data_IF_206784495505
#
_entry.id   IF_206784495505
#
_cell.length_a   1.000
_cell.length_b   1.000
_cell.length_c   1.000
_cell.angle_alpha   90.00
_cell.angle_beta   90.00
_cell.angle_gamma   90.00
#
_symmetry.space_group_name_H-M   'P 1'
#
loop_
_entity.id
_entity.type
_entity.pdbx_description
1 polymer ?
#
# COMPACT_ATOMS: atom_id res chain seq x y z
N UNK A 1 39.81 6.35 -36.07
CA UNK A 1 38.63 5.23 -36.00
C UNK A 1 37.59 5.39 -35.28
N UNK A 2 36.52 5.86 -35.89
CA UNK A 2 35.30 6.06 -35.49
C UNK A 2 35.10 4.62 -34.18
N UNK A 3 35.37 4.60 -32.82
CA UNK A 3 34.72 3.83 -32.23
C UNK A 3 32.78 3.49 -32.18
N UNK A 4 32.86 2.18 -32.53
CA UNK A 4 31.13 1.67 -32.65
C UNK A 4 30.94 1.80 -31.14
N UNK A 5 29.54 2.29 -31.19
CA UNK A 5 29.26 2.33 -29.48
C UNK A 5 28.18 0.95 -29.46
N UNK A 6 28.12 0.21 -29.10
CA UNK A 6 27.58 -0.75 -28.79
C UNK A 6 26.91 -1.01 -27.14
N UNK A 7 25.08 -0.62 -27.90
CA UNK A 7 24.27 -0.20 -26.21
C UNK A 7 23.62 -1.52 -26.61
N UNK A 8 23.50 -1.94 -25.06
CA UNK A 8 22.34 -3.21 -24.72
C UNK A 8 21.03 -3.46 -25.21
N UNK A 9 20.34 -4.15 -25.34
CA UNK A 9 18.72 -4.10 -25.65
C UNK A 9 18.05 -3.20 -24.46
N UNK A 10 17.22 -2.63 -24.62
CA UNK A 10 16.15 -2.39 -25.96
C UNK A 10 16.76 -1.29 -26.54
N UNK A 11 17.32 -1.61 -27.92
CA UNK A 11 17.84 -0.13 -28.86
C UNK A 11 16.61 0.89 -29.55
N UNK A 12 15.52 0.32 -28.69
CA UNK A 12 13.99 1.79 -29.22
C UNK A 12 13.85 2.54 -27.92
N UNK A 13 14.23 3.52 -27.80
CA UNK A 13 13.52 4.42 -26.00
C UNK A 13 12.81 4.88 -26.19
N UNK A 14 11.74 4.36 -25.78
CA UNK A 14 10.19 5.32 -25.49
C UNK A 14 10.49 6.83 -24.76
N UNK A 15 9.60 7.77 -24.66
CA UNK A 15 9.68 8.96 -24.01
C UNK A 15 9.46 8.38 -22.11
N UNK A 16 9.10 7.34 -21.94
CA UNK A 16 8.90 6.66 -20.57
C UNK A 16 9.84 6.43 -19.95
N UNK A 17 10.19 6.50 -18.75
CA UNK A 17 11.23 6.51 -17.75
C UNK A 17 10.72 6.44 -16.64
N UNK A 18 11.59 5.69 -15.71
CA UNK A 18 11.51 5.44 -14.14
C UNK A 18 11.27 6.44 -13.49
N UNK A 19 12.25 7.36 -13.35
CA UNK A 19 12.02 8.75 -12.75
C UNK A 19 10.38 9.46 -13.62
N UNK A 20 9.82 9.67 -14.53
CA UNK A 20 8.97 9.66 -14.87
C UNK A 20 7.66 8.95 -14.44
N UNK A 21 7.47 8.03 -14.07
CA UNK A 21 6.49 7.16 -13.55
C UNK A 21 6.80 7.03 -12.21
N UNK A 22 7.81 7.29 -11.46
CA UNK A 22 8.10 7.46 -9.95
C UNK A 22 6.86 8.74 -9.94
N UNK A 23 7.73 9.49 -10.39
CA UNK A 23 7.29 10.99 -10.05
C UNK A 23 5.54 11.21 -10.63
N UNK A 24 5.22 10.49 -11.36
CA UNK A 24 3.85 10.23 -11.93
C UNK A 24 3.20 9.65 -10.62
N UNK A 25 3.40 8.36 -10.07
CA UNK A 25 2.79 8.05 -8.51
C UNK A 25 2.93 9.02 -7.71
N UNK A 26 3.68 9.98 -7.19
CA UNK A 26 4.01 10.67 -6.06
C UNK A 26 2.67 12.23 -6.30
N UNK A 27 2.57 12.34 -8.02
CA UNK A 27 1.22 13.33 -8.19
C UNK A 27 0.36 12.68 -7.95
N UNK A 28 -0.38 11.30 -7.87
CA UNK A 28 -1.57 10.56 -8.03
C UNK A 28 -1.58 10.34 -6.26
N UNK A 29 -0.72 10.37 -5.25
CA UNK A 29 -0.99 10.16 -4.09
C UNK A 29 -0.81 11.81 -3.45
N UNK A 30 -0.64 12.88 -4.01
CA UNK A 30 -0.83 14.08 -3.75
C UNK A 30 -2.48 14.54 -3.05
N UNK A 31 -3.33 14.05 -3.79
CA UNK A 31 -4.85 14.20 -3.43
C UNK A 31 -4.66 13.88 -1.38
N UNK A 32 -4.13 12.37 -1.67
CA UNK A 32 -4.55 11.38 -0.80
C UNK A 32 -3.64 12.18 0.51
N UNK A 33 -2.83 12.77 0.08
CA UNK A 33 -1.94 13.79 1.29
C UNK A 33 -2.61 14.84 2.01
N UNK A 34 -3.17 15.20 0.21
CA UNK A 34 -3.43 16.93 1.08
C UNK A 34 -4.89 16.46 2.08
N UNK A 35 -5.53 15.81 1.77
CA UNK A 35 -6.40 14.97 2.68
C UNK A 35 -6.06 14.79 4.34
N UNK A 36 -4.88 14.10 3.80
CA UNK A 36 -4.55 13.39 5.50
C UNK A 36 -3.93 15.14 6.35
N UNK A 37 -3.64 15.54 5.88
CA UNK A 37 -3.08 17.20 6.39
C UNK A 37 -3.97 18.14 6.70
N UNK A 38 -5.38 17.63 6.06
CA UNK A 38 -6.82 18.62 6.33
C UNK A 38 -7.44 17.97 7.57
N UNK A 39 -6.65 16.57 8.19
CA UNK A 39 -7.88 16.00 8.76
C UNK A 39 -7.10 15.65 10.26
N UNK A 40 -5.65 15.32 10.04
CA UNK A 40 -4.72 15.16 10.96
C UNK A 40 -3.67 15.97 10.94
N UNK A 41 -4.19 16.78 10.42
CA UNK A 41 -2.68 18.45 10.38
C UNK A 41 -1.33 18.39 11.23
N UNK A 42 -0.64 18.63 11.59
CA UNK A 42 0.89 18.80 12.07
C UNK A 42 1.33 17.13 12.22
N UNK A 43 0.62 16.25 12.78
CA UNK A 43 1.00 14.73 12.87
C UNK A 43 0.98 14.47 11.67
N UNK A 44 0.24 14.65 10.36
CA UNK A 44 1.05 14.05 9.21
C UNK A 44 2.03 14.39 8.24
N UNK A 45 2.06 15.81 8.51
CA UNK A 45 2.91 16.47 7.78
C UNK A 45 4.35 15.84 8.68
N UNK A 46 4.43 16.30 10.17
CA UNK A 46 5.46 15.57 10.94
C UNK A 46 5.83 14.03 10.25
N UNK A 47 5.00 13.20 10.21
CA UNK A 47 5.01 11.75 10.54
C UNK A 47 5.40 11.38 9.10
N UNK A 48 5.38 12.21 7.67
CA UNK A 48 5.44 11.78 6.19
C UNK A 48 6.77 12.72 6.02
N UNK A 49 7.31 13.94 6.73
CA UNK A 49 8.31 14.65 6.40
C UNK A 49 9.32 13.81 6.87
N UNK A 50 9.47 12.96 8.11
CA UNK A 50 10.40 12.16 8.88
C UNK A 50 10.32 10.75 8.03
N UNK A 51 9.24 10.22 7.38
CA UNK A 51 9.49 8.96 6.72
C UNK A 51 9.92 9.14 5.21
N UNK A 52 9.98 10.71 4.51
CA UNK A 52 10.54 10.70 3.23
C UNK A 52 12.11 11.28 3.72
N UNK A 53 12.34 11.72 4.54
CA UNK A 53 13.67 12.10 5.01
C UNK A 53 14.23 10.90 5.32
N UNK A 54 13.93 9.97 6.46
CA UNK A 54 14.70 9.00 6.80
C UNK A 54 14.79 7.89 5.62
N UNK A 55 13.65 7.51 4.48
CA UNK A 55 14.43 6.59 3.68
C UNK A 55 15.21 6.90 2.62
N UNK A 56 15.06 8.68 2.23
CA UNK A 56 16.35 9.39 1.33
C UNK A 56 17.41 9.06 1.53
N UNK A 57 17.68 9.33 3.60
CA UNK A 57 18.94 9.25 4.13
C UNK A 57 19.61 8.18 3.95
N UNK A 58 18.83 6.89 4.35
CA UNK A 58 19.33 5.85 4.40
C UNK A 58 19.35 5.15 3.26
N UNK A 59 18.74 5.53 2.10
CA UNK A 59 19.10 4.76 0.71
C UNK A 59 21.22 5.56 0.19
N UNK A 60 20.65 6.77 0.78
CA UNK A 60 22.22 7.48 0.44
C UNK A 60 23.22 7.03 1.17
N UNK A 61 23.10 6.45 2.33
CA UNK A 61 23.98 6.09 3.42
C UNK A 61 24.24 4.73 2.97
N UNK A 62 23.43 4.06 2.77
CA UNK A 62 23.77 2.63 2.54
C UNK A 62 24.45 2.32 1.10
N UNK A 63 23.93 3.03 0.23
CA UNK A 63 24.89 3.07 -1.41
C UNK A 63 25.80 4.01 -1.18
N UNK A 64 26.28 4.69 -0.17
CA UNK A 64 27.54 5.44 -0.56
C UNK A 64 28.46 4.48 0.26
N UNK A 65 28.53 4.10 1.65
CA UNK A 65 29.51 3.89 2.79
C UNK A 65 29.54 1.94 2.46
N UNK A 66 28.33 1.71 2.27
CA UNK A 66 28.07 0.02 2.19
C UNK A 66 28.49 -0.39 1.02
N UNK A 67 27.42 0.11 -0.18
CA UNK A 67 27.62 -0.51 -1.44
C UNK A 67 28.38 0.04 -2.21
N UNK A 68 29.29 1.57 -1.76
CA UNK A 68 30.37 2.00 -2.16
C UNK A 68 29.67 2.19 -3.52
N UNK A 69 28.67 2.62 -4.15
CA UNK A 69 28.37 3.05 -5.19
C UNK A 69 28.81 4.28 -5.35
N UNK A 70 29.41 4.75 -6.77
CA UNK A 70 29.52 6.19 -7.83
C UNK A 70 28.57 6.96 -7.68
N UNK A 71 27.77 6.34 -8.13
CA UNK A 71 25.98 7.13 -8.81
C UNK A 71 25.50 6.36 -7.40
N UNK A 72 24.45 7.38 -6.71
CA UNK A 72 23.46 7.37 -5.79
C UNK A 72 22.15 7.45 -6.38
N UNK A 73 21.22 6.32 -6.49
CA UNK A 73 19.86 6.64 -7.08
C UNK A 73 18.92 7.31 -6.94
N UNK A 74 19.32 8.71 -5.60
CA UNK A 74 18.53 9.12 -5.04
C UNK A 74 17.07 9.82 -5.71
N UNK A 75 18.01 10.25 -7.26
CA UNK A 75 17.09 11.17 -8.49
C UNK A 75 16.05 10.48 -8.70
N UNK A 76 15.35 9.26 -8.66
CA UNK A 76 14.88 8.42 -9.03
C UNK A 76 13.33 8.19 -8.41
N UNK A 77 13.52 8.93 -7.43
CA UNK A 77 11.98 9.30 -6.55
C UNK A 77 11.46 8.06 -6.09
N UNK A 78 12.28 6.78 -6.24
CA UNK A 78 11.97 5.58 -5.13
C UNK A 78 11.90 5.28 -3.76
N UNK A 79 12.78 6.06 -3.15
CA UNK A 79 12.96 6.24 -1.62
C UNK A 79 12.25 7.31 -1.25
N UNK A 80 11.50 8.12 -2.40
CA UNK A 80 10.11 9.07 -1.76
C UNK A 80 8.70 8.89 -1.94
N UNK A 81 8.96 7.55 -2.40
CA UNK A 81 7.51 6.65 -2.75
C UNK A 81 7.68 5.76 -1.65
N UNK A 82 8.69 4.86 -1.31
CA UNK A 82 8.66 4.54 -0.03
C UNK A 82 8.20 4.64 1.42
N UNK A 83 9.03 6.20 1.81
CA UNK A 83 8.48 6.64 2.72
C UNK A 83 7.41 7.40 2.95
N UNK A 84 6.94 7.74 1.47
CA UNK A 84 5.26 8.37 1.65
C UNK A 84 4.13 7.45 1.58
N UNK A 85 4.48 6.38 1.01
CA UNK A 85 3.71 5.08 1.50
C UNK A 85 3.58 4.35 2.79
N UNK A 86 5.01 4.34 3.41
CA UNK A 86 4.88 3.86 4.68
C UNK A 86 4.40 4.92 5.56
N UNK A 87 4.85 6.32 5.19
CA UNK A 87 4.04 7.41 6.24
C UNK A 87 2.43 6.84 6.39
N UNK A 88 2.14 6.70 4.45
CA UNK A 88 0.81 6.12 4.55
C UNK A 88 -0.23 5.46 5.56
N UNK A 89 0.75 4.18 5.93
CA UNK A 89 0.65 2.73 6.43
C UNK A 89 0.56 3.30 7.87
N UNK A 90 1.09 4.23 8.59
CA UNK A 90 0.83 4.30 10.49
C UNK A 90 0.23 5.33 10.61
N UNK A 91 -0.07 5.26 11.92
CA UNK A 91 -0.99 6.41 12.42
C UNK A 91 -0.23 7.94 12.76
N UNK A 92 -0.56 8.81 12.66
CA UNK A 92 -0.15 10.63 12.53
C UNK A 92 0.72 10.90 13.73
N UNK A 93 -0.23 10.11 14.92
CA UNK A 93 0.41 10.06 16.50
C UNK A 93 1.92 9.36 16.76
N UNK A 94 1.93 8.49 15.79
CA UNK A 94 3.65 7.72 15.84
C UNK A 94 4.93 8.73 16.59
N UNK A 95 5.98 8.03 17.00
CA UNK A 95 6.48 8.60 17.65
C UNK A 95 7.64 8.56 16.87
N UNK A 96 8.30 9.74 16.00
CA UNK A 96 9.10 9.78 15.34
C UNK A 96 10.26 8.76 14.89
N UNK A 97 10.85 8.90 16.18
CA UNK A 97 11.54 7.58 16.06
C UNK A 97 11.51 5.77 15.99
N UNK A 98 10.64 5.84 16.02
CA UNK A 98 9.58 4.45 15.68
C UNK A 98 9.60 4.42 14.05
N UNK A 99 9.35 5.82 13.07
CA UNK A 99 9.18 6.20 12.18
C UNK A 99 10.90 5.73 11.17
N UNK A 100 11.68 6.61 12.21
CA UNK A 100 12.89 6.23 11.53
C UNK A 100 13.08 4.94 11.46
N UNK A 101 12.95 3.68 12.35
CA UNK A 101 13.17 2.69 12.21
C UNK A 101 12.69 1.98 11.42
N UNK A 102 11.17 2.32 10.96
CA UNK A 102 10.47 1.62 9.67
C UNK A 102 10.97 1.95 8.75
N UNK A 103 11.57 3.26 8.66
CA UNK A 103 12.29 3.63 7.21
C UNK A 103 13.31 2.96 7.27
N UNK A 104 14.44 2.73 7.77
CA UNK A 104 16.01 1.73 8.04
C UNK A 104 15.46 0.03 7.49
N UNK A 105 14.32 -0.19 8.24
CA UNK A 105 13.97 -1.49 7.79
C UNK A 105 13.48 -1.40 6.11
N UNK A 106 12.72 -0.96 5.97
CA UNK A 106 12.23 -0.77 4.79
C UNK A 106 12.91 -0.40 3.58
N UNK A 107 14.40 0.40 3.56
CA UNK A 107 15.20 0.86 2.64
C UNK A 107 16.20 -0.44 3.22
N UNK A 108 16.81 -0.29 4.07
CA UNK A 108 17.99 -1.28 4.11
C UNK A 108 18.11 -2.90 4.41
N UNK A 109 17.01 -3.78 4.67
CA UNK A 109 16.86 -4.86 4.67
C UNK A 109 15.83 -5.20 3.69
N UNK A 110 14.89 -4.33 3.28
CA UNK A 110 13.54 -5.18 2.38
C UNK A 110 13.97 -4.59 0.59
N UNK A 111 15.21 -3.19 0.83
CA UNK A 111 14.98 -2.78 -1.04
C UNK A 111 16.57 -3.06 -1.33
N UNK A 112 17.59 -2.52 -0.20
CA UNK A 112 18.41 -2.00 -0.84
C UNK A 112 19.60 -3.87 -0.50
N UNK A 113 19.19 -4.71 0.59
CA UNK A 113 19.80 -5.74 0.49
C UNK A 113 19.82 -7.21 -0.39
N UNK A 114 18.61 -6.99 -1.17
CA UNK A 114 17.78 -7.51 -2.88
C UNK A 114 18.76 -7.00 -3.77
N UNK A 115 19.60 -5.80 -3.84
CA UNK A 115 20.26 -4.97 -5.33
C UNK A 115 19.62 -3.77 -5.47
N UNK A 116 18.77 -3.42 -5.03
CA UNK A 116 18.11 -2.14 -4.93
C UNK A 116 16.30 -1.82 -5.91
N UNK A 117 16.50 -0.90 -6.36
CA UNK A 117 15.31 -1.03 -7.48
C UNK A 117 15.23 -1.84 -8.60
N UNK A 118 13.84 -2.48 -8.70
CA UNK A 118 14.18 -3.56 -9.49
C UNK A 118 14.20 -5.02 -9.12
N UNK A 119 14.86 -5.46 -7.91
CA UNK A 119 15.36 -6.47 -7.55
C UNK A 119 14.70 -7.18 -6.14
N UNK A 120 13.82 -6.07 -5.35
CA UNK A 120 13.17 -6.33 -4.03
C UNK A 120 11.98 -7.28 -4.31
N UNK A 121 12.14 -8.31 -3.05
CA UNK A 121 11.58 -9.87 -3.03
C UNK A 121 10.06 -9.13 -2.36
N UNK A 122 9.78 -7.98 -1.86
CA UNK A 122 8.67 -7.43 -1.12
C UNK A 122 8.37 -6.43 -1.09
N UNK A 123 7.39 -5.72 -1.20
CA UNK A 123 6.62 -4.19 -1.37
C UNK A 123 7.51 -3.48 -0.01
N UNK A 124 8.67 -2.90 -0.05
CA UNK A 124 9.34 -2.15 1.01
C UNK A 124 8.75 -1.36 2.01
N UNK A 125 7.49 -0.98 1.58
CA UNK A 125 6.42 0.01 2.74
C UNK A 125 5.77 -0.71 3.72
N UNK A 126 5.36 -1.88 3.14
CA UNK A 126 4.53 -2.57 3.89
C UNK A 126 5.56 -3.58 4.29
N UNK A 127 6.57 -4.31 3.74
CA UNK A 127 6.92 -4.92 4.66
C UNK A 127 7.99 -3.99 5.86
N UNK A 128 8.08 -2.87 5.56
CA UNK A 128 8.55 -1.74 6.79
C UNK A 128 7.30 -1.63 8.11
N UNK A 129 5.95 -1.45 7.50
CA UNK A 129 4.59 -1.50 8.41
C UNK A 129 4.56 -3.01 9.41
N UNK A 130 4.54 -3.74 8.69
CA UNK A 130 4.61 -5.35 8.71
C UNK A 130 5.37 -5.25 9.99
N UNK A 131 6.91 -5.20 9.80
CA UNK A 131 7.94 -5.23 10.68
C UNK A 131 7.41 -4.29 12.16
N UNK A 132 6.98 -2.96 11.58
CA UNK A 132 6.71 -1.82 12.78
C UNK A 132 5.65 -2.58 13.80
N UNK A 133 4.27 -3.06 12.38
CA UNK A 133 3.42 -3.39 13.83
C UNK A 133 3.64 -4.78 14.69
N UNK A 134 4.70 -5.57 14.20
CA UNK A 134 5.09 -6.65 14.92
C UNK A 134 5.56 -6.35 16.32
N UNK A 135 6.93 -5.28 15.93
CA UNK A 135 7.84 -5.16 17.31
C UNK A 135 7.49 -3.50 17.99
N UNK A 136 6.12 -2.92 17.72
CA UNK A 136 6.19 -1.68 18.45
C UNK A 136 4.34 -1.91 18.15
N UNK A 137 3.54 -3.20 18.60
CA UNK A 137 2.14 -3.12 18.24
C UNK A 137 0.95 -2.26 19.06
N UNK A 138 1.40 -1.40 20.44
CA UNK A 138 0.69 -0.45 21.09
C UNK A 138 0.93 0.42 20.72
N UNK A 139 2.08 1.35 19.99
CA UNK A 139 2.17 2.61 18.92
C UNK A 139 1.33 2.41 17.61
N UNK A 140 0.97 1.51 17.41
CA UNK A 140 0.91 0.71 16.04
C UNK A 140 -0.52 0.84 15.78
N UNK A 141 -1.14 0.43 17.14
CA UNK A 141 -2.59 0.39 16.93
C UNK A 141 -3.66 1.47 17.75
N UNK A 142 -3.05 2.47 18.21
CA UNK A 142 -3.25 3.90 19.14
C UNK A 142 -3.89 4.30 17.38
N UNK A 143 -5.23 5.05 17.26
CA UNK A 143 -5.51 5.93 16.19
C UNK A 143 -5.98 7.01 16.51
N UNK A 144 -5.99 8.32 16.04
CA UNK A 144 -5.97 9.65 16.42
C UNK A 144 -7.32 9.86 15.53
N UNK A 145 -8.10 10.14 16.53
CA UNK A 145 -9.55 11.47 16.39
C UNK A 145 -9.31 12.40 15.07
N UNK A 146 -9.98 12.14 13.98
CA UNK A 146 -10.23 13.41 13.22
C UNK A 146 -10.66 14.65 13.35
N UNK A 147 -9.53 15.56 13.30
CA UNK A 147 -9.90 16.89 13.56
C UNK A 147 -8.68 17.78 14.58
N UNK A 148 -8.00 16.86 14.93
CA UNK A 148 -6.91 17.28 15.97
C UNK A 148 -5.63 17.92 15.33
N UNK A 149 -6.11 18.93 14.32
CA UNK A 149 -4.69 19.83 13.67
C UNK A 149 -3.50 20.13 14.36
N UNK A 150 -3.52 20.57 15.15
CA UNK A 150 -2.58 20.94 16.66
C UNK A 150 -1.86 19.77 17.41
N UNK A 151 -2.59 19.23 17.72
CA UNK A 151 -2.31 17.74 18.70
C UNK A 151 -1.17 17.17 18.04
N UNK A 152 -0.26 16.43 18.83
CA UNK A 152 1.21 15.23 18.75
C UNK A 152 1.46 15.05 19.87
N UNK A 153 2.10 13.27 19.47
CA UNK A 153 1.70 12.46 20.71
C UNK A 153 0.88 12.38 21.55
N UNK A 154 1.31 12.87 23.17
CA UNK A 154 0.80 12.23 24.30
C UNK A 154 -0.42 13.39 24.55
N UNK A 155 -1.15 14.42 23.80
CA UNK A 155 -2.41 15.09 23.75
C UNK A 155 -3.23 14.72 22.67
N UNK A 156 -2.89 13.41 22.03
CA UNK A 156 -3.60 12.76 20.65
C UNK A 156 -4.96 12.19 21.89
N UNK A 157 -6.01 12.91 21.69
CA UNK A 157 -7.68 11.58 21.69
C UNK A 157 -7.45 10.27 20.38
N UNK A 158 -7.78 9.55 21.10
CA UNK A 158 -8.03 8.10 20.56
C UNK A 158 -9.06 7.42 20.20
N UNK A 159 -9.94 6.96 18.67
CA UNK A 159 -11.11 5.95 18.92
C UNK A 159 -10.53 5.12 17.93
N UNK A 160 -11.36 3.90 18.30
CA UNK A 160 -11.61 2.94 17.37
C UNK A 160 -11.41 3.04 16.19
N UNK A 161 -11.02 2.27 15.08
CA UNK A 161 -11.21 2.25 13.61
C UNK A 161 -12.70 1.56 13.31
N UNK A 162 -13.18 2.53 12.36
CA UNK A 162 -14.40 1.11 11.49
C UNK A 162 -13.75 -0.46 11.01
N UNK A 163 -12.71 -0.83 11.17
CA UNK A 163 -12.17 -2.16 10.89
C UNK A 163 -12.38 -2.71 12.69
N UNK A 164 -11.50 -1.92 13.54
CA UNK A 164 -11.87 -2.10 14.82
C UNK A 164 -12.98 -2.65 15.80
N UNK A 165 -13.97 -2.04 15.31
CA UNK A 165 -15.34 -1.81 15.67
C UNK A 165 -16.37 -2.91 14.90
N UNK A 166 -16.07 -3.42 13.32
CA UNK A 166 -16.59 -4.48 13.34
C UNK A 166 -16.04 -6.00 13.57
N UNK A 167 -14.48 -5.84 14.12
CA UNK A 167 -13.84 -6.85 14.52
C UNK A 167 -14.76 -7.30 15.78
N UNK A 168 -15.36 -5.85 16.60
CA UNK A 168 -15.35 -6.01 17.85
C UNK A 168 -16.83 -7.45 18.18
N UNK A 169 -17.61 -6.51 16.90
CA UNK A 169 -19.02 -7.23 16.98
C UNK A 169 -18.50 -8.38 16.58
N UNK A 170 -18.00 -9.29 15.48
CA UNK A 170 -17.62 -10.39 14.92
C UNK A 170 -17.29 -11.21 16.71
N UNK A 171 -16.65 -10.58 17.10
CA UNK A 171 -15.82 -11.32 18.29
C UNK A 171 -16.64 -10.63 19.68
N UNK A 172 -18.19 -10.75 19.32
CA UNK A 172 -19.30 -10.52 21.00
C UNK A 172 -18.26 -9.22 21.47
N UNK A 173 -18.05 -8.89 21.49
CA UNK A 173 -16.80 -7.57 22.53
C UNK A 173 -17.68 -7.00 23.05
N UNK A 174 -17.95 -6.88 24.84
CA UNK A 174 -18.77 -5.88 25.34
C UNK A 174 -18.95 -4.47 24.41
N UNK A 175 -20.10 -3.93 24.50
CA UNK A 175 -20.27 -2.39 23.70
C UNK A 175 -19.71 -2.17 22.38
N UNK A 176 -19.69 -3.50 21.19
CA UNK A 176 -19.23 -3.41 20.17
C UNK A 176 -20.76 -3.45 19.11
N UNK A 177 -20.81 -2.52 18.61
CA UNK A 177 -22.63 -2.21 18.06
C UNK A 177 -22.30 -2.03 16.39
N UNK A 178 -22.80 -2.11 15.52
CA UNK A 178 -22.61 -1.89 14.42
C UNK A 178 -23.22 -0.89 13.89
N UNK A 179 -24.09 -0.04 15.58
CA UNK A 179 -24.00 1.87 14.71
C UNK A 179 -23.58 2.56 15.12
N UNK A 180 -22.36 2.28 15.69
CA UNK A 180 -21.74 2.73 16.05
C UNK A 180 -20.57 3.11 14.83
N UNK A 181 -20.53 2.54 13.57
CA UNK A 181 -19.91 2.16 12.17
C UNK A 181 -20.16 3.90 11.45
N UNK A 182 -19.50 4.44 11.18
CA UNK A 182 -19.37 5.79 10.29
C UNK A 182 -20.31 5.56 9.22
N UNK A 183 -20.63 6.47 8.56
CA UNK A 183 -21.45 6.17 7.44
C UNK A 183 -21.04 6.02 5.84
N UNK A 184 -21.12 5.39 4.89
CA UNK A 184 -20.38 4.95 3.71
C UNK A 184 -20.36 6.63 3.39
N UNK A 185 -21.10 7.50 3.17
CA UNK A 185 -20.66 8.87 2.86
C UNK A 185 -19.37 9.42 3.75
N UNK A 186 -19.59 9.21 4.96
CA UNK A 186 -18.05 9.65 5.83
C UNK A 186 -17.09 8.86 6.08
N UNK A 187 -17.06 7.79 5.52
CA UNK A 187 -16.26 6.82 5.00
C UNK A 187 -15.50 7.44 3.70
N UNK A 188 -16.38 7.60 2.69
CA UNK A 188 -15.78 8.22 1.27
C UNK A 188 -15.29 9.25 1.49
N UNK A 189 -15.40 10.41 2.14
CA UNK A 189 -15.36 11.81 2.14
C UNK A 189 -13.64 11.49 2.92
N UNK A 190 -13.53 10.58 4.48
CA UNK A 190 -12.65 10.59 4.99
C UNK A 190 -12.89 11.46 6.75
N UNK A 191 -13.84 10.80 7.10
CA UNK A 191 -14.15 11.42 8.37
C UNK A 191 -14.54 10.06 9.36
N UNK A 192 -13.03 9.40 8.98
CA UNK A 192 -13.39 7.90 10.61
C UNK A 192 -11.04 8.26 10.69
N UNK A 193 -11.28 7.70 12.02
CA UNK A 193 -10.01 7.03 12.16
C UNK A 193 -9.18 6.15 11.35
N UNK A 194 -8.03 6.15 11.52
CA UNK A 194 -6.99 4.96 10.55
C UNK A 194 -5.62 6.03 10.23
N UNK A 195 -5.00 5.14 9.46
CA UNK A 195 -4.21 5.11 8.97
C UNK A 195 -4.41 6.68 8.23
N UNK A 196 -3.14 7.69 7.87
CA UNK A 196 -2.65 8.38 7.17
C UNK A 196 -3.17 8.60 5.58
N UNK A 197 -2.86 7.57 4.94
CA UNK A 197 -3.38 7.04 3.52
C UNK A 197 -4.64 6.50 3.48
N UNK A 198 -5.44 5.94 4.53
CA UNK A 198 -6.57 5.45 4.46
C UNK A 198 -7.79 6.38 4.46
N UNK A 199 -7.59 7.57 5.21
CA UNK A 199 -8.64 8.58 5.57
C UNK A 199 -9.83 8.71 4.27
N UNK A 200 -9.44 9.22 3.07
CA UNK A 200 -10.18 9.23 2.05
C UNK A 200 -10.20 8.20 0.78
N UNK A 201 -11.21 7.43 0.14
CA UNK A 201 -11.50 6.81 -0.73
C UNK A 201 -11.71 7.50 -2.20
N UNK A 202 -12.07 8.64 -1.88
CA UNK A 202 -11.97 9.87 -3.10
C UNK A 202 -11.09 10.03 -3.12
N UNK A 203 -10.19 10.85 -2.21
CA UNK A 203 -8.80 11.54 -2.98
C UNK A 203 -7.85 9.81 -3.89
N UNK A 204 -7.84 8.74 -3.15
CA UNK A 204 -7.31 7.69 -4.04
C UNK A 204 -7.58 7.15 -4.63
N UNK A 205 -9.45 7.50 -5.50
CA UNK A 205 -9.83 7.08 -6.49
C UNK A 205 -9.48 8.14 -7.53
N UNK A 206 -9.23 9.22 -7.39
CA UNK A 206 -8.83 10.47 -7.39
C UNK A 206 -7.08 10.14 -8.59
N UNK A 207 -6.52 9.52 -7.42
CA UNK A 207 -5.08 8.97 -7.81
C UNK A 207 -5.53 7.85 -8.38
N UNK A 208 -6.18 6.96 -8.70
CA UNK A 208 -6.63 6.08 -9.34
C UNK A 208 -6.77 6.13 -10.84
N UNK A 209 -7.39 6.91 -10.91
CA UNK A 209 -8.09 7.29 -12.28
C UNK A 209 -6.60 8.43 -13.03
N UNK A 210 -5.86 9.14 -12.23
CA UNK A 210 -4.77 10.21 -13.12
C UNK A 210 -3.82 8.82 -13.27
N UNK A 211 -3.69 7.82 -12.64
CA UNK A 211 -2.81 6.83 -12.91
C UNK A 211 -2.91 5.78 -14.42
N UNK A 212 -4.48 5.47 -14.14
CA UNK A 212 -4.83 5.01 -15.21
C UNK A 212 -4.61 5.97 -16.76
N UNK A 213 -4.95 6.90 -16.42
CA UNK A 213 -5.20 8.00 -18.02
C UNK A 213 -3.45 8.04 -17.94
N UNK A 214 -2.78 8.29 -16.80
CA UNK A 214 -1.31 8.38 -17.74
C UNK A 214 -0.44 6.80 -18.36
N UNK A 215 -1.82 5.46 -17.92
CA UNK A 215 -1.12 4.33 -18.22
C UNK A 215 0.00 4.08 -17.41
N UNK A 216 -0.12 4.68 -16.18
CA UNK A 216 1.22 3.94 -15.17
C UNK A 216 0.95 2.76 -14.39
N UNK A 217 0.10 2.47 -14.51
CA UNK A 217 -0.95 1.40 -14.14
C UNK A 217 -1.85 0.53 -15.15
N UNK A 218 -2.24 -0.79 -14.70
CA UNK A 218 -3.20 -1.40 -15.48
C UNK A 218 -4.31 -1.58 -14.43
N UNK A 219 -5.79 -1.71 -15.02
CA UNK A 219 -6.69 -1.91 -14.37
C UNK A 219 -7.01 -3.23 -13.25
N UNK A 220 -6.00 -4.37 -14.05
CA UNK A 220 -6.19 -5.61 -13.85
C UNK A 220 -6.34 -5.89 -12.19
N UNK A 221 -5.30 -5.35 -11.61
CA UNK A 221 -5.51 -5.71 -10.06
C UNK A 221 -5.88 -4.98 -9.30
N UNK A 222 -6.00 -4.06 -9.56
CA UNK A 222 -7.30 -2.80 -8.20
C UNK A 222 -8.55 -3.40 -8.46
N UNK A 223 -9.37 -3.86 -9.76
CA UNK A 223 -10.61 -4.16 -9.94
C UNK A 223 -10.78 -5.69 -9.15
N UNK A 224 -10.07 -6.20 -9.50
CA UNK A 224 -9.54 -8.04 -9.13
C UNK A 224 -9.58 -8.11 -7.69
N UNK A 225 -8.97 -7.25 -6.88
CA UNK A 225 -8.96 -7.10 -5.32
C UNK A 225 -10.36 -6.44 -5.03
N UNK A 226 -10.72 -5.30 -5.23
CA UNK A 226 -11.71 -5.22 -5.11
C UNK A 226 -13.39 -5.70 -5.37
N UNK A 227 -13.33 -6.33 -6.45
CA UNK A 227 -14.44 -7.06 -7.07
C UNK A 227 -14.35 -8.36 -6.36
N UNK A 228 -13.13 -9.25 -5.83
CA UNK A 228 -12.89 -10.12 -5.04
C UNK A 228 -13.66 -10.12 -3.70
N UNK A 229 -13.03 -8.57 -3.18
CA UNK A 229 -13.33 -8.29 -1.51
C UNK A 229 -15.00 -8.29 -1.79
N UNK A 230 -15.52 -7.39 -2.02
CA UNK A 230 -16.80 -7.00 -2.60
C UNK A 230 -17.81 -8.47 -2.58
N UNK A 231 -17.36 -9.37 -3.93
CA UNK A 231 -18.22 -10.55 -3.68
C UNK A 231 -18.18 -11.31 -2.14
N UNK A 232 -16.67 -11.55 -1.95
CA UNK A 232 -16.90 -12.37 -0.27
C UNK A 232 -17.51 -11.95 0.41
N UNK A 233 -17.07 -10.75 0.85
CA UNK A 233 -18.04 -9.82 1.87
C UNK A 233 -19.37 -10.20 1.46
N UNK A 234 -19.73 -9.51 0.21
CA UNK A 234 -21.41 -9.62 -0.08
C UNK A 234 -22.03 -11.33 0.45
N UNK A 235 -21.27 -12.44 -0.61
CA UNK A 235 -21.89 -13.36 0.39
C UNK A 235 -22.15 -13.81 1.86
N UNK A 236 -20.86 -13.21 2.92
CA UNK A 236 -20.89 -13.30 4.38
C UNK A 236 -21.96 -12.55 4.94
N UNK A 237 -22.38 -10.82 4.39
CA UNK A 237 -23.52 -10.65 4.47
C UNK A 237 -24.30 -10.88 4.32
N UNK A 238 -24.90 -11.71 3.36
CA UNK A 238 -26.45 -12.46 3.06
C UNK A 238 -26.06 -13.21 3.57
N UNK A 239 -25.61 -14.32 4.43
CA UNK A 239 -25.52 -15.27 4.81
C UNK A 239 -25.82 -14.60 6.71
N UNK A 240 -25.33 -13.27 7.35
CA UNK A 240 -25.65 -13.27 8.14
C UNK A 240 -25.72 -11.31 8.02
N UNK A 241 -26.62 -11.02 8.12
CA UNK A 241 -26.82 -9.28 8.37
C UNK A 241 -26.43 -8.65 9.67
N UNK A 242 -26.62 -9.56 10.74
CA UNK A 242 -26.16 -8.91 12.13
C UNK A 242 -24.82 -9.04 12.05
N UNK A 243 -24.47 -9.65 12.13
CA UNK A 243 -22.86 -9.88 12.22
C UNK A 243 -21.68 -9.63 11.63
N UNK A 244 -22.10 -9.36 9.93
CA UNK A 244 -21.28 -8.71 8.89
C UNK A 244 -21.76 -7.98 7.93
N UNK A 245 -20.75 -6.61 8.29
CA UNK A 245 -20.70 -5.74 7.65
C UNK A 245 -21.25 -5.56 5.91
N UNK A 246 -21.90 -4.54 5.45
CA UNK A 246 -22.24 -4.31 3.84
C UNK A 246 -21.24 -4.26 3.25
N UNK A 247 -20.88 -4.78 2.12
CA UNK A 247 -19.69 -4.67 0.87
C UNK A 247 -19.42 -3.44 0.67
N UNK A 248 -20.15 -2.50 0.71
CA UNK A 248 -19.74 -0.72 0.29
C UNK A 248 -19.08 -0.35 1.63
N UNK A 249 -19.22 -0.66 3.13
CA UNK A 249 -18.93 -0.24 4.08
C UNK A 249 -17.17 -1.37 3.90
N UNK A 250 -16.81 -2.37 4.07
CA UNK A 250 -16.01 -3.14 3.89
C UNK A 250 -14.71 -2.72 2.85
N UNK A 251 -15.63 -2.29 1.75
CA UNK A 251 -14.62 -1.70 0.15
C UNK A 251 -13.79 -0.39 1.18
N UNK A 252 -14.54 0.07 1.49
CA UNK A 252 -14.09 2.02 1.90
C UNK A 252 -13.25 1.95 3.13
N UNK A 253 -13.65 0.42 4.03
CA UNK A 253 -12.42 0.66 5.54
C UNK A 253 -11.30 0.23 5.20
N UNK A 254 -10.37 0.96 6.23
CA UNK A 254 -9.39 0.75 6.07
C UNK A 254 -8.47 0.91 4.69
N UNK A 255 -6.86 0.48 5.27
CA UNK A 255 -6.60 0.19 3.84
C UNK A 255 -6.47 -0.35 2.62
N UNK A 256 -7.80 -1.02 2.58
CA UNK A 256 -7.85 -1.61 0.88
C UNK A 256 -7.49 -0.84 0.33
N UNK A 257 -8.35 0.19 -0.31
CA UNK A 257 -7.93 1.32 -1.24
C UNK A 257 -6.59 1.32 -1.78
N UNK A 258 -5.94 2.00 -0.33
CA UNK A 258 -4.66 2.28 -0.52
C UNK A 258 -3.62 1.07 -1.33
N UNK A 259 -3.98 -0.19 -0.80
CA UNK A 259 -3.32 -1.40 -0.88
C UNK A 259 -3.39 -1.55 -1.91
N UNK A 260 -4.23 -1.72 -2.72
CA UNK A 260 -5.23 -2.04 -4.18
C UNK A 260 -4.87 -1.28 -5.26
N UNK A 261 -4.74 0.12 -4.68
CA UNK A 261 -4.53 1.03 -6.30
C UNK A 261 -2.85 1.47 -6.32
N UNK A 262 -2.25 1.65 -5.07
CA UNK A 262 -0.73 1.93 -5.06
C UNK A 262 0.12 1.42 -4.42
N UNK A 263 -0.11 0.23 -3.76
CA UNK A 263 0.86 -0.69 -3.47
C UNK A 263 0.99 -2.58 -3.58
N UNK A 264 -0.34 -2.84 -4.40
CA UNK A 264 -0.45 -4.23 -4.94
C UNK A 264 -0.13 -4.12 -6.55
N UNK A 265 0.50 -2.89 -6.94
CA UNK A 265 0.62 -2.53 -8.40
C UNK A 265 1.88 -2.03 -8.89
N UNK A 266 2.64 -2.42 -7.27
CA UNK A 266 4.60 -2.15 -7.53
C UNK A 266 4.86 -3.06 -8.70
N UNK A 267 5.12 -2.40 -9.58
CA UNK A 267 6.13 -2.93 -10.74
C UNK A 267 6.88 -4.28 -10.64
N UNK A 268 7.79 -4.38 -9.83
CA UNK A 268 8.39 -5.25 -9.06
C UNK A 268 8.39 -6.26 -8.93
N UNK A 269 6.69 -6.14 -7.46
CA UNK A 269 6.55 -7.28 -6.85
C UNK A 269 5.14 -7.89 -7.57
N UNK A 270 4.71 -6.73 -8.44
CA UNK A 270 3.69 -7.82 -9.00
C UNK A 270 3.99 -8.66 -10.02
N UNK A 271 2.83 -9.29 -10.78
CA UNK A 271 2.66 -10.22 -11.81
C UNK A 271 2.55 -9.62 -13.20
N UNK A 272 3.81 -9.73 -14.40
CA UNK A 272 4.00 -9.20 -15.55
C UNK A 272 2.55 -9.30 -16.77
N UNK A 273 2.41 -10.72 -16.85
CA UNK A 273 0.98 -10.94 -17.81
C UNK A 273 -0.25 -10.61 -17.07
N UNK A 274 -1.29 -10.16 -17.81
CA UNK A 274 -2.78 -9.89 -17.35
C UNK A 274 -3.72 -10.70 -16.37
N UNK A 275 -2.99 -11.96 -17.00
CA UNK A 275 -4.11 -13.44 -16.54
C UNK A 275 -3.35 -13.77 -14.63
N UNK A 276 -1.84 -13.26 -15.08
CA UNK A 276 -1.43 -13.37 -13.66
C UNK A 276 -1.75 -12.46 -12.62
N UNK A 277 -1.90 -11.26 -13.29
CA UNK A 277 -2.59 -9.92 -12.24
C UNK A 277 -3.72 -10.58 -12.06
N UNK A 278 -4.84 -10.65 -12.64
CA UNK A 278 -6.14 -11.50 -12.19
C UNK A 278 -5.96 -12.30 -11.25
N UNK A 279 -4.94 -13.03 -11.29
CA UNK A 279 -5.20 -14.18 -9.88
C UNK A 279 -4.67 -14.10 -8.91
N UNK A 280 -3.72 -13.21 -9.29
CA UNK A 280 -2.81 -12.62 -8.03
C UNK A 280 -3.60 -11.67 -7.25
N UNK A 281 -4.32 -10.68 -7.98
CA UNK A 281 -5.41 -9.49 -7.08
C UNK A 281 -7.03 -10.56 -6.80
N UNK A 282 -6.89 -11.42 -7.31
CA UNK A 282 -8.10 -12.47 -6.63
C UNK A 282 -7.65 -13.03 -5.39
N UNK A 283 -6.49 -13.78 -4.92
CA UNK A 283 -6.01 -13.98 -4.05
C UNK A 283 -5.64 -13.18 -3.09
N UNK A 284 -5.26 -11.61 -3.24
CA UNK A 284 -4.94 -10.51 -2.63
C UNK A 284 -6.35 -10.59 -1.61
N UNK A 285 -7.32 -10.71 -2.47
CA UNK A 285 -9.24 -10.35 -2.65
C UNK A 285 -9.22 -11.33 -0.74
N UNK A 286 -9.05 -12.59 -1.11
CA UNK A 286 -9.55 -13.51 -0.45
C UNK A 286 -8.99 -13.62 0.29
N UNK A 287 -7.78 -13.59 0.51
CA UNK A 287 -6.43 -13.21 1.80
C UNK A 287 -6.76 -12.32 3.00
N UNK A 288 -7.05 -11.06 1.88
CA UNK A 288 -7.81 -9.77 3.06
C UNK A 288 -9.10 -9.94 3.86
N UNK A 289 -10.05 -10.60 3.13
CA UNK A 289 -10.86 -10.76 3.48
C UNK A 289 -10.88 -11.79 4.74
N UNK A 290 -10.42 -12.83 4.31
CA UNK A 290 -10.13 -14.42 5.69
C UNK A 290 -9.36 -13.61 6.76
N UNK A 291 -8.50 -12.99 6.92
CA UNK A 291 -7.80 -11.98 7.75
C UNK A 291 -8.89 -11.40 8.68
N UNK A 292 -9.37 -10.38 7.61
CA UNK A 292 -10.19 -9.70 8.55
C UNK A 292 -11.31 -10.20 9.48
N UNK A 293 -11.88 -11.48 9.02
CA UNK A 293 -13.30 -11.83 9.83
C UNK A 293 -12.13 -12.42 10.86
N UNK A 294 -11.65 -13.47 10.16
CA UNK A 294 -11.00 -14.80 10.99
C UNK A 294 -9.45 -14.57 11.46
N UNK A 295 -8.90 -13.67 11.75
CA UNK A 295 -7.10 -13.36 11.79
C UNK A 295 -7.25 -12.75 12.63
N UNK A 296 -6.30 -12.55 13.63
CA UNK A 296 -6.26 -11.80 14.95
C UNK A 296 -6.17 -10.30 14.68
N UNK A 297 -5.36 -9.92 13.57
CA UNK A 297 -5.52 -8.32 13.28
C UNK A 297 -6.82 -8.23 12.66
N UNK A 298 -7.35 -6.72 12.47
CA UNK A 298 -8.52 -6.33 11.96
C UNK A 298 -8.28 -5.29 10.47
N UNK A 299 -6.77 -5.57 10.24
CA UNK A 299 -6.69 -5.27 9.13
C UNK A 299 -5.40 -6.43 8.63
N UNK A 300 -6.42 -7.21 7.39
CA UNK A 300 -5.50 -7.95 6.65
C UNK A 300 -4.29 -7.80 4.91
N UNK A 301 -5.11 -6.00 4.56
CA UNK A 301 -4.54 -5.71 2.90
C UNK A 301 -3.05 -5.69 3.08
N UNK A 302 -2.32 -5.97 3.89
CA UNK A 302 -0.63 -5.67 4.14
C UNK A 302 0.05 -6.68 4.17
N UNK A 303 -0.31 -8.05 5.16
CA UNK A 303 -0.22 -9.57 4.94
C UNK A 303 -0.25 -10.19 3.91
N UNK A 304 -1.74 -9.87 3.12
CA UNK A 304 -2.50 -10.28 2.23
C UNK A 304 -1.19 -10.06 0.62
N UNK A 305 -0.54 -8.83 0.86
CA UNK A 305 0.35 -8.59 -0.40
C UNK A 305 1.45 -9.21 -0.12
N UNK A 306 1.72 -9.02 1.21
CA UNK A 306 3.14 -9.73 1.14
C UNK A 306 3.59 -10.77 1.18
N UNK A 307 2.85 -12.08 1.57
CA UNK A 307 2.09 -13.31 0.99
C UNK A 307 2.20 -13.12 -0.64
N UNK A 308 1.83 -12.90 -1.47
CA UNK A 308 1.21 -12.94 -2.62
C UNK A 308 2.62 -12.47 -3.27
N UNK A 309 3.04 -11.69 -2.82
CA UNK A 309 4.48 -10.85 -3.68
C UNK A 309 5.88 -12.77 -3.58
N UNK A 310 5.58 -12.73 -2.58
CA UNK A 310 6.75 -14.38 -2.18
C UNK A 310 5.91 -15.25 -3.34
N UNK A 311 5.10 -15.65 -3.39
CA UNK A 311 4.36 -16.10 -4.65
C UNK A 311 4.20 -16.00 -6.31
N UNK A 312 4.79 -14.71 -6.22
CA UNK A 312 5.06 -14.04 -7.86
C UNK A 312 5.73 -14.60 -8.77
N UNK A 313 6.78 -15.19 -8.26
CA UNK A 313 7.36 -15.87 -8.93
C UNK A 313 7.24 -17.16 -9.51
N UNK A 314 6.10 -17.97 -8.96
CA UNK A 314 5.03 -18.99 -9.09
C UNK A 314 4.06 -18.62 -9.90
N UNK A 315 3.67 -17.26 -9.88
CA UNK A 315 2.87 -17.00 -10.64
C UNK A 315 3.11 -16.83 -12.39
N UNK A 316 4.54 -16.00 -12.10
CA UNK A 316 5.09 -16.09 -13.50
C UNK A 316 5.29 -17.00 -14.02
N UNK A 317 5.65 -18.19 -13.24
CA UNK A 317 6.33 -19.51 -13.92
C UNK A 317 5.24 -20.22 -14.63
N UNK A 318 4.10 -20.43 -14.19
CA UNK A 318 3.17 -21.06 -14.70
C UNK A 318 2.40 -20.42 -15.63
N UNK A 319 1.82 -19.06 -15.42
CA UNK A 319 1.34 -18.14 -16.38
C UNK A 319 2.26 -17.58 -16.91
N UNK A 320 2.94 -17.85 -18.34
CA UNK A 320 3.42 -17.64 -19.11
C UNK A 320 2.98 -16.72 -20.32
N UNK A 321 3.41 -15.55 -20.93
CA UNK A 321 2.47 -14.99 -22.04
C UNK A 321 2.67 -15.56 -23.20
N UNK A 322 2.14 -15.97 -23.61
CA UNK A 322 2.05 -16.53 -25.50
C UNK A 322 4.17 -15.92 -25.79
N UNK A 323 4.41 -16.88 -26.50
CA UNK A 323 5.93 -16.75 -27.56
C UNK A 323 5.40 -15.83 -28.34
N UNK A 324 6.34 -14.94 -28.94
CA UNK A 324 6.21 -14.75 -30.50
C UNK A 324 6.46 -16.15 -31.62
N UNK A 325 5.30 -15.93 -32.36
CA UNK A 325 5.41 -17.08 -33.59
C UNK A 325 4.66 -18.26 -33.04
N UNK A 326 4.30 -18.63 -31.47
CA UNK A 326 4.17 -20.03 -31.15
C UNK A 326 2.20 -19.82 -31.87
N UNK A 327 2.33 -20.74 -32.77
CA UNK A 327 0.92 -21.29 -33.12
C UNK A 327 0.25 -21.85 -32.08
N UNK A 328 -1.25 -21.48 -32.21
CA UNK A 328 -2.00 -22.12 -30.96
C UNK A 328 -2.27 -23.42 -31.52
N UNK A 329 -1.98 -24.72 -30.66
CA UNK A 329 -2.02 -26.09 -31.17
C UNK A 329 -3.85 -25.94 -30.64
N UNK A 330 -4.28 -26.17 -31.85
CA UNK A 330 -6.08 -26.59 -32.10
C UNK A 330 -6.36 -27.50 -31.10
N UNK A 331 -7.24 -27.58 -29.80
CA UNK A 331 -7.11 -28.68 -29.24
C UNK A 331 -8.70 -29.17 -30.23
#
# INVERSE_FOLDING_TARGET
MNKLIVSLSPHVHGGDSVKKNMYGVLIALLPAFLVSLLFFGLGALLVTATSVLSCVFFEWAICKFIMKQETTPITDGSAVITGVLLAFNVPSNLPLWIVVIGALFAIGVVKLSFGGLGCNLFNPALAGRAFLLLSFPVQMTTWPEVGQLTAFGADVTTCATPLGIMKGVINHAPGAALDQLPTAFQLFIGQNAGCLGEVSALALLLGLAFMLWKKIITWHIPVSILGTVFVFSGIMWLANSELYVNPLTQLLSGGLLLGAIFMATDYVTSPMNHRGMLVYGVCIGLLTVVIRLFGAYPEGMSFAILIMNAFTPLINTYIKPKRFGEVAKKK
#
